data_IF_729206951316
#
_entry.id   IF_729206951316
#
_cell.length_a   1.000
_cell.length_b   1.000
_cell.length_c   1.000
_cell.angle_alpha   90.00
_cell.angle_beta   90.00
_cell.angle_gamma   90.00
#
_symmetry.space_group_name_H-M   'P 1'
#
loop_
_entity.id
_entity.type
_entity.pdbx_description
1 polymer ?
#
# COMPACT_ATOMS: atom_id res chain seq x y z
N UNK A 1 12.62 -12.96 -19.96
CA UNK A 1 11.43 -12.83 -19.56
C UNK A 1 11.90 -11.81 -18.38
N UNK A 2 11.51 -10.58 -18.42
CA UNK A 2 11.46 -9.71 -17.07
C UNK A 2 11.25 -10.46 -15.80
N UNK A 3 12.07 -10.36 -14.89
CA UNK A 3 11.96 -10.57 -13.62
C UNK A 3 10.83 -9.86 -13.31
N UNK A 4 9.11 -10.78 -12.64
CA UNK A 4 8.25 -10.32 -12.49
C UNK A 4 8.36 -10.16 -10.72
N UNK A 5 8.26 -9.06 -9.91
CA UNK A 5 8.68 -9.08 -8.21
C UNK A 5 6.95 -9.22 -8.12
N UNK A 6 7.05 -10.12 -7.07
CA UNK A 6 5.66 -10.26 -6.19
C UNK A 6 6.01 -9.61 -5.17
N UNK A 7 4.64 -9.30 -4.38
CA UNK A 7 4.61 -8.33 -3.67
C UNK A 7 3.72 -9.06 -2.62
N UNK A 8 3.92 -9.71 -1.26
CA UNK A 8 2.65 -9.98 -0.60
C UNK A 8 2.47 -9.09 0.15
N UNK A 9 1.38 -8.79 0.07
CA UNK A 9 0.52 -8.17 1.33
C UNK A 9 0.19 -8.65 3.18
N UNK A 10 0.86 -8.38 3.85
CA UNK A 10 0.54 -8.57 5.41
C UNK A 10 -0.93 -7.62 5.39
N UNK A 11 -1.25 -6.57 5.08
CA UNK A 11 -1.90 -5.83 5.86
C UNK A 11 -2.19 -5.96 7.15
N UNK A 12 -3.13 -6.04 7.59
CA UNK A 12 -3.42 -6.01 9.01
C UNK A 12 -3.75 -7.52 9.49
N UNK A 13 -3.88 -8.84 8.91
CA UNK A 13 -3.83 -9.91 8.84
C UNK A 13 -3.39 -10.28 10.23
N UNK A 14 -2.09 -9.56 10.88
CA UNK A 14 -1.13 -10.02 11.66
C UNK A 14 -2.19 -10.21 13.07
N UNK A 15 -3.56 -9.49 13.19
CA UNK A 15 -4.23 -8.94 14.63
C UNK A 15 -3.60 -8.10 15.53
N UNK A 16 -2.42 -7.62 15.53
CA UNK A 16 -1.80 -6.70 16.07
C UNK A 16 -0.76 -8.02 17.08
N UNK A 17 -0.76 -9.05 16.60
CA UNK A 17 -0.06 -10.15 16.64
C UNK A 17 1.32 -10.39 16.33
N UNK A 18 2.62 -9.92 16.60
CA UNK A 18 4.15 -10.12 15.86
C UNK A 18 4.25 -11.23 15.92
N UNK A 19 3.84 -12.39 16.80
CA UNK A 19 4.02 -13.82 16.16
C UNK A 19 3.47 -14.32 15.06
N UNK A 20 2.24 -13.88 14.70
CA UNK A 20 1.33 -14.05 13.46
C UNK A 20 2.52 -13.02 12.42
N UNK A 21 2.65 -12.05 12.43
CA UNK A 21 3.91 -11.58 11.64
C UNK A 21 4.91 -12.30 11.15
N UNK A 22 5.63 -13.05 11.80
CA UNK A 22 6.45 -14.16 11.84
C UNK A 22 5.88 -15.23 10.73
N UNK A 23 5.04 -15.86 11.33
CA UNK A 23 4.27 -16.91 10.17
C UNK A 23 3.86 -16.45 9.18
N UNK A 24 3.09 -15.30 9.18
CA UNK A 24 2.90 -15.33 7.60
C UNK A 24 4.21 -14.53 6.97
N UNK A 25 5.15 -14.29 7.09
CA UNK A 25 6.22 -13.73 6.95
C UNK A 25 7.60 -15.24 6.10
N UNK A 26 7.04 -16.12 7.12
CA UNK A 26 7.89 -17.43 6.66
C UNK A 26 7.13 -18.13 5.18
N UNK A 27 5.64 -18.17 5.48
CA UNK A 27 4.72 -18.57 4.14
C UNK A 27 5.14 -18.25 3.42
N UNK A 28 5.27 -16.58 3.06
CA UNK A 28 5.64 -15.48 2.13
C UNK A 28 6.55 -16.29 1.73
N UNK A 29 7.56 -16.33 2.15
CA UNK A 29 8.78 -16.19 2.00
C UNK A 29 9.16 -17.58 0.90
N UNK A 30 8.23 -18.77 1.92
CA UNK A 30 8.80 -19.93 1.46
C UNK A 30 8.06 -20.09 0.34
N UNK A 31 7.05 -19.62 -0.44
CA UNK A 31 5.92 -19.71 -1.40
C UNK A 31 6.57 -18.90 -2.45
N UNK A 32 8.00 -17.84 -2.38
CA UNK A 32 8.81 -17.59 -3.48
C UNK A 32 7.94 -15.85 -2.95
N UNK A 33 7.81 -15.17 -2.55
CA UNK A 33 7.52 -13.81 -2.12
C UNK A 33 8.87 -13.21 -2.50
N UNK A 34 9.37 -12.09 -3.19
CA UNK A 34 10.16 -11.54 -3.48
C UNK A 34 10.12 -10.58 -2.61
N UNK A 35 8.80 -10.17 -2.46
CA UNK A 35 8.98 -8.55 -1.11
C UNK A 35 7.59 -8.91 -0.24
N UNK A 36 8.00 -8.21 1.31
CA UNK A 36 6.62 -8.58 1.63
C UNK A 36 6.21 -7.17 2.75
N UNK A 37 5.10 -6.98 2.83
CA UNK A 37 4.54 -5.52 2.59
C UNK A 37 3.64 -5.32 4.48
N UNK A 38 4.31 -4.53 5.17
CA UNK A 38 3.38 -4.37 6.36
C UNK A 38 3.09 -3.01 6.14
N UNK A 39 2.11 -2.44 6.75
CA UNK A 39 1.29 -1.38 7.00
C UNK A 39 2.04 -0.46 8.67
N UNK A 40 2.77 0.46 8.49
CA UNK A 40 3.06 1.68 9.74
C UNK A 40 1.77 2.29 9.96
N UNK A 41 0.77 1.71 10.45
CA UNK A 41 -0.58 2.35 11.14
C UNK A 41 -0.72 2.24 12.65
N UNK A 42 -1.07 3.75 13.02
CA UNK A 42 -1.44 3.96 14.35
C UNK A 42 -2.97 4.80 14.26
N UNK A 43 -3.47 3.93 15.53
CA UNK A 43 -4.89 4.80 15.79
C UNK A 43 -4.62 6.26 15.85
N UNK A 44 -3.87 6.73 16.93
CA UNK A 44 -3.41 8.10 16.98
C UNK A 44 -3.14 8.79 15.47
N UNK A 45 -2.39 8.58 14.82
CA UNK A 45 -2.96 9.28 13.16
C UNK A 45 -4.07 9.47 12.69
N UNK A 46 -5.04 8.58 12.93
CA UNK A 46 -6.29 8.76 12.19
C UNK A 46 -7.24 10.13 12.57
N UNK A 47 -7.25 11.05 11.22
CA UNK A 47 -8.44 11.95 11.11
C UNK A 47 -9.71 11.55 11.47
N UNK A 48 -10.63 12.63 11.62
CA UNK A 48 -11.94 12.46 11.87
C UNK A 48 -11.98 13.17 10.44
N UNK A 49 -12.85 12.49 9.82
CA UNK A 49 -13.07 13.11 8.45
C UNK A 49 -15.45 12.78 8.58
N UNK A 50 -16.00 14.19 8.68
CA UNK A 50 -17.29 14.24 8.65
C UNK A 50 -18.11 13.14 7.34
N UNK A 51 -17.28 13.49 6.48
CA UNK A 51 -18.12 12.50 4.86
C UNK A 51 -18.40 10.59 5.54
N UNK A 52 -17.61 10.45 6.35
CA UNK A 52 -17.35 8.92 6.83
C UNK A 52 -18.59 8.38 7.82
N UNK A 53 -18.75 9.50 8.55
CA UNK A 53 -19.36 8.97 9.51
C UNK A 53 -20.86 8.30 9.41
N UNK A 54 -21.18 9.13 8.70
CA UNK A 54 -22.51 8.21 8.05
C UNK A 54 -22.66 7.77 7.07
N UNK A 55 -21.74 8.19 6.26
CA UNK A 55 -21.51 8.06 4.80
C UNK A 55 -22.32 8.94 4.03
N UNK A 56 -22.37 8.56 2.84
CA UNK A 56 -22.88 9.52 1.39
C UNK A 56 -23.90 8.32 0.44
N UNK A 57 -24.76 8.29 0.69
CA UNK A 57 -25.84 7.27 -0.15
C UNK A 57 -27.08 8.12 -0.96
N UNK A 58 -26.85 8.08 -1.86
CA UNK A 58 -27.61 9.35 -2.98
C UNK A 58 -28.54 8.55 -4.59
N UNK A 59 -29.58 8.14 -4.11
CA UNK A 59 -30.43 7.65 -5.58
C UNK A 59 -29.67 5.87 -5.80
N UNK A 60 -29.70 5.41 -4.57
CA UNK A 60 -28.97 4.27 -3.89
C UNK A 60 -27.83 3.80 -4.79
N UNK A 61 -26.98 4.79 -5.37
CA UNK A 61 -25.44 5.03 -5.52
C UNK A 61 -24.44 5.39 -3.97
N UNK A 62 -23.65 4.58 -3.68
CA UNK A 62 -22.60 4.67 -2.27
C UNK A 62 -21.29 6.45 -2.92
N UNK A 63 -21.59 7.58 -2.57
CA UNK A 63 -20.82 8.16 -2.65
C UNK A 63 -19.54 7.96 -1.56
N UNK A 64 -19.86 7.93 -0.20
CA UNK A 64 -19.07 8.03 1.04
C UNK A 64 -19.19 6.58 1.67
N UNK A 65 -18.47 5.78 1.96
CA UNK A 65 -18.78 4.32 2.71
C UNK A 65 -18.92 5.10 4.35
N UNK A 66 -19.76 4.48 5.01
CA UNK A 66 -20.38 5.05 6.60
C UNK A 66 -18.77 3.89 7.66
N UNK A 67 -17.92 4.59 7.68
CA UNK A 67 -16.90 4.23 9.05
C UNK A 67 -16.13 5.60 9.87
N UNK A 68 -17.31 5.39 11.11
CA UNK A 68 -17.58 6.51 12.32
C UNK A 68 -16.14 6.14 12.99
N UNK A 69 -15.35 7.61 13.22
CA UNK A 69 -14.22 7.82 14.05
C UNK A 69 -14.06 6.93 14.53
N UNK A 70 -14.96 7.01 15.90
CA UNK A 70 -15.00 6.01 17.01
C UNK A 70 -14.74 4.50 16.91
N UNK A 71 -15.27 4.23 16.35
CA UNK A 71 -15.13 2.57 15.28
C UNK A 71 -13.88 2.44 14.83
N UNK A 72 -13.52 2.90 14.19
CA UNK A 72 -12.28 2.69 13.35
C UNK A 72 -11.23 2.86 14.06
N UNK A 73 -11.54 4.16 15.07
CA UNK A 73 -10.18 4.02 16.08
C UNK A 73 -9.98 2.85 17.02
N UNK A 74 -10.99 2.61 17.08
CA UNK A 74 -11.48 1.45 18.74
C UNK A 74 -10.30 0.01 17.58
N UNK A 75 -10.79 -0.13 16.40
CA UNK A 75 -10.23 -0.89 16.03
C UNK A 75 -8.47 -1.08 15.48
N UNK A 76 -7.97 0.10 14.81
CA UNK A 76 -6.78 0.20 14.60
C UNK A 76 -5.99 -0.35 16.04
N UNK A 77 -6.51 0.19 16.73
CA UNK A 77 -5.99 0.25 17.89
C UNK A 77 -5.48 -0.91 18.51
N UNK A 78 -6.36 -1.83 18.44
CA UNK A 78 -6.00 -3.59 18.36
C UNK A 78 -5.48 -4.21 17.55
N UNK A 79 -5.17 -3.39 16.24
CA UNK A 79 -3.78 -4.11 15.37
C UNK A 79 -2.90 -3.33 15.68
N UNK A 80 -2.63 -2.24 15.90
CA UNK A 80 -1.30 -1.67 16.11
C UNK A 80 -0.43 -2.85 16.75
N UNK A 81 1.04 -2.63 16.15
CA UNK A 81 2.46 -3.39 16.14
C UNK A 81 3.12 -2.25 16.81
N UNK A 82 3.85 -3.01 18.07
CA UNK A 82 4.92 -2.50 18.70
C UNK A 82 5.95 -2.18 17.54
N UNK A 83 6.74 -0.87 17.62
CA UNK A 83 7.72 -0.27 16.54
C UNK A 83 9.05 -1.65 16.74
N UNK A 84 9.13 -2.62 18.01
CA UNK A 84 10.11 -3.72 17.97
C UNK A 84 9.85 -5.09 16.71
N UNK A 85 8.15 -4.72 16.78
CA UNK A 85 8.28 -5.87 15.63
C UNK A 85 8.34 -5.42 14.01
N UNK A 86 8.20 -4.00 13.75
CA UNK A 86 8.85 -3.71 12.25
C UNK A 86 10.21 -3.80 12.51
N UNK A 87 11.15 -3.60 13.36
CA UNK A 87 12.29 -3.97 13.32
C UNK A 87 12.95 -5.77 13.46
N UNK A 88 12.22 -6.32 14.62
CA UNK A 88 12.30 -7.73 13.80
C UNK A 88 11.59 -8.29 12.64
N UNK A 89 10.51 -8.05 11.70
CA UNK A 89 9.96 -7.63 10.39
C UNK A 89 11.60 -7.34 9.59
N UNK A 90 12.27 -6.56 9.65
CA UNK A 90 12.94 -6.32 8.77
C UNK A 90 14.40 -7.01 9.13
N UNK A 91 14.87 -7.22 9.98
CA UNK A 91 16.08 -8.54 10.38
C UNK A 91 15.37 -10.35 9.67
N UNK A 92 14.14 -10.50 10.13
CA UNK A 92 13.70 -11.06 9.14
C UNK A 92 13.90 -11.84 8.08
N UNK A 93 12.89 -10.27 7.29
CA UNK A 93 13.26 -10.24 6.03
C UNK A 93 14.62 -10.84 5.05
N UNK A 94 15.74 -10.16 5.91
CA UNK A 94 16.83 -10.11 5.68
C UNK A 94 17.59 -11.45 5.84
N UNK A 95 16.99 -12.61 6.52
CA UNK A 95 17.36 -14.08 7.29
C UNK A 95 16.83 -14.88 6.06
N UNK A 96 15.35 -14.10 5.21
CA UNK A 96 14.54 -14.92 4.37
C UNK A 96 15.61 -14.64 2.85
N UNK A 97 15.99 -13.67 2.83
CA UNK A 97 16.68 -13.14 1.31
C UNK A 97 15.22 -12.56 1.17
N UNK A 98 14.78 -11.90 1.32
CA UNK A 98 13.49 -11.46 0.79
C UNK A 98 13.23 -9.93 1.24
N UNK A 99 12.56 -8.77 0.18
CA UNK A 99 12.55 -7.37 0.50
C UNK A 99 11.55 -7.04 1.69
N UNK A 100 11.83 -6.60 2.53
CA UNK A 100 10.74 -5.48 3.38
C UNK A 100 10.36 -4.43 2.70
N UNK A 101 9.08 -4.27 2.48
CA UNK A 101 7.96 -3.21 2.76
C UNK A 101 7.27 -2.77 3.29
N UNK A 102 7.12 -1.23 3.39
CA UNK A 102 6.40 -1.23 4.63
C UNK A 102 5.00 0.50 4.20
N UNK A 103 4.08 0.64 3.98
CA UNK A 103 2.75 1.56 3.63
C UNK A 103 3.68 2.47 4.51
N UNK A 104 3.78 3.84 4.19
CA UNK A 104 4.13 5.07 5.06
C UNK A 104 2.72 6.11 4.69
N UNK A 105 2.06 6.27 6.28
CA UNK A 105 0.53 6.96 5.73
C UNK A 105 0.64 8.21 6.35
N UNK A 106 1.77 8.75 7.22
CA UNK A 106 2.19 10.02 7.82
C UNK A 106 3.14 10.89 7.46
N UNK A 107 3.58 12.08 7.44
CA UNK A 107 5.17 12.47 7.03
C UNK A 107 5.52 12.23 8.69
N UNK A 108 4.98 12.07 10.01
CA UNK A 108 5.54 12.17 11.47
C UNK A 108 6.21 10.85 11.62
N UNK A 109 6.01 9.82 10.11
CA UNK A 109 6.54 8.75 10.32
C UNK A 109 7.41 8.26 9.15
N UNK A 110 7.52 8.94 8.64
CA UNK A 110 9.26 9.11 7.21
C UNK A 110 10.25 9.14 8.22
N UNK A 111 10.92 9.41 9.22
CA UNK A 111 11.76 9.47 10.19
C UNK A 111 12.29 8.08 10.83
N UNK A 112 11.00 7.82 11.33
CA UNK A 112 10.83 6.52 12.01
C UNK A 112 10.84 5.02 10.87
N UNK A 113 10.45 5.09 10.27
CA UNK A 113 10.47 4.02 9.09
C UNK A 113 11.88 3.85 8.47
N UNK A 114 12.34 4.59 8.08
CA UNK A 114 13.79 4.94 8.15
C UNK A 114 14.65 4.16 8.66
N UNK A 115 14.65 4.65 10.11
CA UNK A 115 15.48 4.12 11.03
C UNK A 115 14.90 2.57 11.05
N UNK A 116 13.92 2.68 11.54
CA UNK A 116 13.93 0.71 11.51
C UNK A 116 14.44 -0.09 10.66
N UNK A 117 15.21 0.62 9.32
CA UNK A 117 15.86 -0.16 8.63
C UNK A 117 14.85 -0.22 7.03
N UNK A 118 14.00 0.13 6.93
CA UNK A 118 13.23 0.45 5.63
C UNK A 118 13.99 0.95 4.80
N UNK A 119 14.21 0.24 3.52
CA UNK A 119 14.74 1.28 2.43
C UNK A 119 14.26 1.74 1.50
N UNK A 120 12.76 0.66 1.03
CA UNK A 120 11.94 0.87 0.19
C UNK A 120 10.17 1.18 1.34
N UNK A 121 9.82 2.31 0.22
CA UNK A 121 8.09 2.36 0.89
C UNK A 121 7.11 2.55 0.14
N UNK A 122 6.12 1.93 0.82
CA UNK A 122 4.81 1.79 -0.33
C UNK A 122 3.88 3.30 -0.28
N UNK A 123 3.51 3.83 -1.04
CA UNK A 123 2.49 5.02 -0.66
C UNK A 123 0.94 4.45 -1.37
N UNK A 124 -0.02 4.50 -0.42
CA UNK A 124 -1.49 4.01 -1.08
C UNK A 124 -2.48 5.22 -1.87
N UNK A 125 -2.76 4.72 -2.35
CA UNK A 125 -3.77 5.57 -3.27
C UNK A 125 -4.38 6.29 -3.11
N UNK A 126 -4.71 6.52 -1.72
CA UNK A 126 -4.93 7.84 -0.79
C UNK A 126 -3.99 8.98 -0.90
N UNK A 127 -2.92 8.76 -0.82
CA UNK A 127 -1.91 9.37 -0.79
C UNK A 127 -0.67 9.84 -2.24
N UNK A 128 -1.20 9.30 -2.86
CA UNK A 128 -0.88 9.65 -4.41
C UNK A 128 -0.89 11.03 -4.53
N UNK A 129 -1.23 11.35 -4.19
CA UNK A 129 -1.42 12.98 -4.56
C UNK A 129 -0.81 13.94 -3.24
N UNK A 130 -0.74 13.08 -2.44
CA UNK A 130 -0.14 13.68 -1.01
C UNK A 130 1.45 14.46 -1.27
N UNK A 131 1.30 15.25 -1.88
CA UNK A 131 2.46 15.75 -2.49
C UNK A 131 3.68 16.11 -1.46
N UNK A 132 3.27 16.80 -0.44
CA UNK A 132 4.29 17.00 0.69
C UNK A 132 4.97 15.61 0.75
N UNK A 133 4.06 14.33 1.54
CA UNK A 133 4.69 13.62 1.95
C UNK A 133 5.50 12.71 0.93
N UNK A 134 5.13 13.10 -0.80
CA UNK A 134 5.68 12.18 -1.51
C UNK A 134 7.47 13.16 -1.67
N UNK A 135 7.48 14.44 -1.35
CA UNK A 135 8.61 15.37 -1.47
C UNK A 135 9.79 14.85 0.17
N UNK A 136 9.07 14.83 0.64
CA UNK A 136 9.77 13.66 2.24
C UNK A 136 10.21 12.53 1.87
N UNK A 137 9.34 12.02 1.21
CA UNK A 137 10.05 10.03 1.61
C UNK A 137 10.67 10.16 0.26
N UNK A 138 10.65 10.94 -1.19
CA UNK A 138 11.37 10.96 -2.06
C UNK A 138 12.83 10.94 -2.19
N UNK A 139 13.45 12.17 -1.02
CA UNK A 139 14.35 12.58 -0.16
C UNK A 139 15.17 11.32 0.66
N UNK A 140 14.42 10.34 1.09
CA UNK A 140 14.74 10.12 2.05
C UNK A 140 15.12 8.14 1.33
N UNK A 141 14.11 7.90 0.91
CA UNK A 141 13.85 6.41 0.32
C UNK A 141 15.05 6.09 -0.87
N UNK A 142 15.27 5.08 -1.11
CA UNK A 142 15.59 4.52 -2.64
C UNK A 142 14.70 4.46 -3.54
N UNK A 143 13.69 3.78 -3.54
CA UNK A 143 12.60 3.60 -4.48
C UNK A 143 10.65 3.93 -3.38
N UNK A 144 9.99 4.38 -4.37
CA UNK A 144 9.01 4.46 -3.96
C UNK A 144 7.93 3.50 -4.72
N UNK A 145 7.30 2.77 -4.22
CA UNK A 145 6.29 1.98 -4.81
C UNK A 145 4.87 2.58 -4.42
N UNK A 146 3.93 3.08 -5.31
CA UNK A 146 3.29 4.33 -5.59
C UNK A 146 1.26 3.41 -6.49
N UNK A 147 0.84 3.18 -5.09
CA UNK A 147 -0.55 2.78 -5.76
C UNK A 147 -1.36 4.01 -6.64
N UNK A 148 -2.23 4.29 -8.02
CA UNK A 148 -2.58 5.39 -8.37
C UNK A 148 -4.08 5.24 -8.40
N UNK A 149 -5.23 4.25 -7.50
CA UNK A 149 -6.05 4.40 -7.41
C UNK A 149 -6.80 5.68 -6.70
N UNK A 150 -8.16 5.73 -7.32
CA UNK A 150 -8.93 7.05 -6.43
C UNK A 150 -8.04 8.47 -6.99
N UNK A 151 -7.49 8.45 -7.71
CA UNK A 151 -6.24 9.79 -8.23
C UNK A 151 -6.74 9.93 -9.70
N UNK A 152 -6.58 11.61 -9.68
CA UNK A 152 -6.93 11.86 -11.44
C UNK A 152 -5.50 11.72 -11.90
N UNK A 153 -5.38 11.98 -12.94
CA UNK A 153 -4.13 11.93 -14.26
C UNK A 153 -3.52 12.57 -13.79
N UNK A 154 -4.15 13.97 -13.97
CA UNK A 154 -2.99 15.18 -13.25
C UNK A 154 -2.67 15.62 -12.25
N UNK A 155 -2.79 14.55 -11.13
CA UNK A 155 -2.04 14.27 -9.85
C UNK A 155 -1.18 13.43 -9.72
N UNK A 156 -1.60 12.24 -10.51
CA UNK A 156 -0.09 11.84 -11.28
C UNK A 156 0.92 12.44 -11.62
N UNK A 157 0.58 12.96 -12.45
CA UNK A 157 1.92 13.97 -13.24
C UNK A 157 2.46 14.48 -12.36
N UNK A 158 1.48 15.21 -11.46
CA UNK A 158 2.20 16.20 -10.37
C UNK A 158 2.94 15.68 -9.05
N UNK A 159 2.57 14.26 -9.10
CA UNK A 159 3.31 13.03 -8.31
C UNK A 159 4.84 12.70 -9.07
N UNK A 160 4.45 12.57 -10.40
CA UNK A 160 5.84 11.72 -11.30
C UNK A 160 6.95 13.02 -11.62
N UNK A 161 6.19 14.34 -11.64
CA UNK A 161 7.13 15.74 -11.82
C UNK A 161 7.81 15.35 -10.23
N UNK A 162 7.25 15.85 -9.01
CA UNK A 162 8.20 15.66 -7.81
C UNK A 162 8.90 14.64 -7.54
N UNK A 163 8.83 13.17 -8.11
CA UNK A 163 9.60 12.25 -7.83
C UNK A 163 11.15 12.60 -8.58
N UNK A 164 10.77 12.91 -10.06
CA UNK A 164 11.68 13.07 -10.76
C UNK A 164 12.68 14.29 -10.81
N UNK A 165 12.15 15.19 -9.94
CA UNK A 165 13.06 16.44 -9.44
C UNK A 165 13.61 15.88 -8.49
N UNK A 166 13.62 15.27 -7.73
CA UNK A 166 14.10 14.43 -6.63
C UNK A 166 14.95 13.26 -6.71
N UNK A 167 14.77 12.75 -7.74
CA UNK A 167 15.98 11.41 -9.14
C UNK A 167 15.67 10.31 -8.43
N UNK A 168 14.12 10.52 -7.67
CA UNK A 168 13.90 9.29 -6.91
C UNK A 168 13.48 7.90 -8.00
N UNK A 169 13.79 6.67 -8.04
CA UNK A 169 13.00 5.57 -8.17
C UNK A 169 12.17 5.14 -7.58
N UNK A 170 11.03 4.93 -8.74
CA UNK A 170 9.61 4.64 -8.64
C UNK A 170 9.15 3.76 -9.52
N UNK A 171 7.80 3.03 -8.45
CA UNK A 171 7.09 1.92 -9.60
C UNK A 171 5.38 2.26 -9.28
N UNK A 172 5.02 2.70 -10.44
CA UNK A 172 3.56 3.06 -10.33
C UNK A 172 2.48 1.60 -10.14
N UNK A 173 1.83 1.38 -9.65
CA UNK A 173 0.67 0.55 -9.17
C UNK A 173 -1.06 1.21 -9.55
N UNK A 174 -0.91 0.35 -10.79
CA UNK A 174 -2.48 0.79 -11.19
C UNK A 174 -3.02 -0.52 -9.94
N UNK A 175 -4.40 0.30 -9.84
CA UNK A 175 -5.10 -0.66 -8.71
C UNK A 175 -6.73 0.06 -8.86
N UNK A 176 -7.57 -0.92 -8.16
CA UNK A 176 -9.24 -0.56 -7.79
C UNK A 176 -9.16 -0.07 -6.24
N UNK A 177 -9.92 1.34 -5.94
CA UNK A 177 -10.10 1.32 -4.31
C UNK A 177 -11.64 0.43 -4.19
N UNK A 178 -12.16 -0.50 -4.68
CA UNK A 178 -12.89 -1.54 -4.15
C UNK A 178 -12.46 -2.55 -3.51
N UNK A 179 -13.33 -3.01 -2.45
CA UNK A 179 -12.93 -4.15 -1.77
C UNK A 179 -13.80 -4.88 -1.42
N UNK A 180 -13.97 -6.39 -2.05
CA UNK A 180 -13.47 -6.61 -3.51
C UNK A 180 -13.61 -6.14 -5.08
N UNK A 181 -12.48 -5.73 -5.47
CA UNK A 181 -12.58 -5.36 -7.20
C UNK A 181 -13.73 -6.32 -8.13
N UNK A 182 -14.66 -6.29 -8.68
CA UNK A 182 -15.29 -6.63 -9.49
C UNK A 182 -14.53 -6.68 -10.60
N UNK A 183 -14.30 -7.70 -11.61
CA UNK A 183 -13.88 -7.94 -12.57
C UNK A 183 -13.79 -7.16 -14.01
N UNK A 184 -14.86 -6.63 -14.60
CA UNK A 184 -15.70 -5.81 -15.06
C UNK A 184 -15.30 -4.34 -14.79
N UNK A 185 -14.68 -3.98 -13.49
CA UNK A 185 -13.76 -2.64 -13.19
C UNK A 185 -12.62 -2.59 -12.72
N UNK A 186 -11.43 -3.87 -13.34
CA UNK A 186 -10.20 -4.02 -13.67
C UNK A 186 -10.05 -2.76 -13.90
N UNK A 187 -9.87 -2.37 -15.35
CA UNK A 187 -9.34 -1.31 -16.17
C UNK A 187 -7.79 -1.76 -16.42
N UNK A 188 -8.09 -2.90 -16.74
CA UNK A 188 -5.82 -2.90 -17.11
C UNK A 188 -5.27 -2.68 -18.01
N UNK A 189 -6.14 -1.81 -19.01
CA UNK A 189 -5.53 -0.85 -19.95
C UNK A 189 -4.94 0.45 -19.34
N UNK A 190 -5.14 0.56 -17.91
CA UNK A 190 -4.65 2.04 -17.17
C UNK A 190 -3.37 1.82 -17.34
N UNK A 191 -2.66 0.55 -17.40
CA UNK A 191 -1.21 0.32 -16.94
C UNK A 191 -0.11 0.79 -18.72
N UNK A 192 -1.20 0.68 -19.23
CA UNK A 192 -0.42 1.26 -20.47
C UNK A 192 -0.51 2.57 -20.52
N UNK A 193 -1.12 3.61 -19.96
CA UNK A 193 -1.11 4.46 -19.36
C UNK A 193 -0.19 5.45 -18.06
N UNK A 194 -0.09 4.48 -17.49
CA UNK A 194 1.59 4.45 -16.64
C UNK A 194 2.67 3.91 -17.03
N UNK A 195 2.65 3.54 -17.88
CA UNK A 195 3.85 3.42 -18.31
C UNK A 195 4.67 4.16 -19.47
N UNK A 196 3.79 5.36 -19.93
CA UNK A 196 4.24 6.65 -20.23
C UNK A 196 5.10 7.49 -19.05
N UNK A 197 4.95 6.91 -17.69
CA UNK A 197 6.20 7.99 -17.25
C UNK A 197 6.97 7.07 -15.98
N UNK A 198 6.62 5.51 -16.47
CA UNK A 198 8.01 4.89 -15.61
C UNK A 198 8.13 4.11 -16.68
N UNK A 199 8.95 2.81 -16.80
CA UNK A 199 8.88 1.55 -17.11
C UNK A 199 8.90 0.31 -16.12
N UNK A 200 8.79 0.78 -14.61
CA UNK A 200 8.49 -0.04 -13.73
C UNK A 200 6.70 0.39 -13.22
N UNK A 201 5.80 -0.62 -14.14
CA UNK A 201 4.52 -0.19 -13.97
C UNK A 201 4.24 -2.08 -13.06
N UNK A 202 3.14 -1.84 -12.68
CA UNK A 202 2.99 -3.37 -11.81
C UNK A 202 1.18 -3.03 -11.71
N UNK A 203 0.86 -4.10 -10.71
CA UNK A 203 -1.21 -3.74 -10.44
C UNK A 203 -1.22 -4.49 -9.21
N UNK A 204 -1.94 -3.83 -8.15
CA UNK A 204 -2.09 -4.19 -6.70
C UNK A 204 -3.75 -4.59 -6.66
N UNK A 205 -3.73 -6.11 -6.80
CA UNK A 205 -4.80 -6.44 -7.19
C UNK A 205 -5.70 -6.41 -5.51
N UNK A 206 -7.23 -6.53 -5.82
CA UNK A 206 -8.14 -6.03 -4.69
C UNK A 206 -9.35 -7.42 -4.96
N UNK A 207 -8.90 -7.97 -5.89
CA UNK A 207 -10.24 -8.72 -5.92
C UNK A 207 -10.51 -10.14 -5.30
N UNK A 208 -11.53 -10.41 -5.23
CA UNK A 208 -11.92 -12.00 -4.35
C UNK A 208 -10.75 -13.41 -4.23
N UNK A 209 -10.11 -13.20 -3.32
CA UNK A 209 -8.95 -13.92 -3.28
C UNK A 209 -9.48 -15.51 -2.92
N UNK A 210 -11.05 -16.08 -2.64
CA UNK A 210 -11.75 -17.24 -2.45
C UNK A 210 -12.34 -17.94 -3.95
N UNK A 211 -12.40 -16.66 -5.06
CA UNK A 211 -12.95 -17.62 -6.27
C UNK A 211 -11.48 -17.38 -7.24
N UNK A 212 -11.27 -18.42 -7.18
CA UNK A 212 -10.36 -19.26 -8.10
C UNK A 212 -10.60 -18.40 -9.75
N UNK A 213 -11.61 -18.85 -9.87
CA UNK A 213 -11.92 -17.72 -11.48
C UNK A 213 -11.85 -16.12 -11.15
N UNK A 214 -11.94 -15.44 -10.25
CA UNK A 214 -12.15 -14.36 -9.73
C UNK A 214 -10.30 -13.58 -10.02
N UNK A 215 -9.28 -14.53 -9.63
CA UNK A 215 -8.00 -14.64 -9.56
C UNK A 215 -6.85 -14.50 -10.50
N UNK A 216 -7.62 -14.62 -11.89
CA UNK A 216 -7.48 -14.22 -13.46
C UNK A 216 -6.17 -12.85 -13.72
N UNK A 217 -7.14 -11.72 -12.93
CA UNK A 217 -6.35 -10.50 -13.26
C UNK A 217 -5.19 -10.50 -12.27
N UNK A 218 -4.79 -11.28 -11.73
CA UNK A 218 -3.35 -11.48 -10.99
C UNK A 218 -2.28 -12.14 -11.75
N UNK A 219 -2.72 -13.27 -12.69
CA UNK A 219 -1.93 -13.90 -13.55
C UNK A 219 -2.07 -13.69 -15.12
N UNK A 220 -2.34 -13.02 -15.30
CA UNK A 220 -2.51 -11.82 -16.91
C UNK A 220 -1.56 -11.33 -16.51
#
# INVERSE_FOLDING_TARGET
MKNLNFIAELCQNHLGNTKNVEKMLDQCASNGASIIKLQYIYSKNLSLRPRFENGIIHNSRVYSIKRPFKSEFKRLKKLELPEKSFEKFVRLCEKYKVSPLVTCFSRDHVDKIYNLGFRNVKVASYDCSSFQLLRELSKKFDELIISTGATFDDEIEKSVKILNENKTKFTLLHCITLYPTPLNFLNLARIKFLNKFTNKVGYSDHSLSTNKKKNLASLC
#
